data_IF_564361963853
#
_entry.id   IF_564361963853
#
_cell.length_a   1.000
_cell.length_b   1.000
_cell.length_c   1.000
_cell.angle_alpha   90.00
_cell.angle_beta   90.00
_cell.angle_gamma   90.00
#
_symmetry.space_group_name_H-M   'P 1'
#
loop_
_entity.id
_entity.type
_entity.pdbx_description
1 polymer ?
#
# COMPACT_ATOMS: atom_id res chain seq x y z
N UNK A 1 13.48 -13.78 7.73
CA UNK A 1 12.83 -12.51 8.18
C UNK A 1 13.81 -11.81 6.77
N UNK A 2 13.73 -12.53 5.62
CA UNK A 2 14.38 -11.46 4.44
C UNK A 2 13.64 -11.24 3.55
N UNK A 3 12.73 -11.47 3.45
CA UNK A 3 11.62 -11.74 1.87
C UNK A 3 11.10 -10.32 1.34
N UNK A 4 10.70 -9.72 2.09
CA UNK A 4 9.93 -8.27 2.06
C UNK A 4 10.69 -7.14 1.07
N UNK A 5 11.79 -7.04 1.24
CA UNK A 5 12.91 -6.25 -0.03
C UNK A 5 13.04 -6.71 -1.18
N UNK A 6 13.05 -8.35 -1.25
CA UNK A 6 13.09 -9.08 -2.19
C UNK A 6 11.85 -9.54 -2.99
N UNK A 7 10.85 -9.23 -2.05
CA UNK A 7 9.72 -9.03 -2.89
C UNK A 7 9.47 -7.56 -3.51
N UNK A 8 9.76 -6.98 -2.67
CA UNK A 8 9.53 -4.85 -3.10
C UNK A 8 10.39 -4.98 -4.41
N UNK A 9 11.16 -5.60 -4.20
CA UNK A 9 12.02 -5.33 -5.59
C UNK A 9 11.31 -5.92 -7.07
N UNK A 10 10.96 -7.52 -6.68
CA UNK A 10 10.79 -8.34 -7.66
C UNK A 10 9.30 -7.71 -8.04
N UNK A 11 8.35 -6.93 -6.95
CA UNK A 11 7.27 -6.53 -7.49
C UNK A 11 7.23 -5.20 -8.59
N UNK A 12 8.52 -4.79 -7.99
CA UNK A 12 8.74 -3.14 -8.94
C UNK A 12 9.27 -3.37 -10.45
N UNK A 13 10.33 -4.69 -10.43
CA UNK A 13 10.38 -5.54 -11.63
C UNK A 13 9.57 -5.78 -12.60
N UNK A 14 8.33 -6.18 -12.19
CA UNK A 14 7.13 -6.24 -13.00
C UNK A 14 6.04 -5.13 -13.25
N UNK A 15 6.70 -3.79 -12.94
CA UNK A 15 5.64 -2.48 -13.03
C UNK A 15 6.57 -1.83 -14.52
N UNK A 16 6.01 -1.49 -15.22
CA UNK A 16 6.93 -0.58 -16.73
C UNK A 16 6.79 0.45 -15.83
N UNK A 17 7.94 0.98 -16.31
CA UNK A 17 8.29 2.73 -15.62
C UNK A 17 7.38 3.45 -15.70
N UNK A 18 6.19 3.67 -16.86
CA UNK A 18 5.45 4.78 -17.02
C UNK A 18 4.09 4.24 -16.01
N UNK A 19 3.84 3.42 -15.43
CA UNK A 19 3.19 3.15 -14.77
C UNK A 19 3.58 3.62 -13.11
N UNK A 20 4.80 3.02 -13.22
CA UNK A 20 4.80 3.49 -11.73
C UNK A 20 4.88 5.14 -11.73
N UNK A 21 5.03 5.61 -12.73
CA UNK A 21 5.17 7.28 -12.81
C UNK A 21 3.92 7.60 -12.56
N UNK A 22 2.74 7.16 -13.27
CA UNK A 22 1.59 7.56 -13.22
C UNK A 22 1.12 7.22 -11.55
N UNK A 23 1.39 6.33 -11.09
CA UNK A 23 1.06 5.98 -9.64
C UNK A 23 1.50 6.38 -8.26
N UNK A 24 3.03 6.74 -9.04
CA UNK A 24 3.45 7.58 -7.63
C UNK A 24 4.20 8.91 -7.94
N UNK A 25 4.25 9.58 -9.55
CA UNK A 25 4.80 10.84 -9.55
C UNK A 25 5.99 10.49 -10.27
N UNK A 26 6.46 11.46 -11.18
CA UNK A 26 7.75 11.40 -11.76
C UNK A 26 8.98 11.96 -10.36
N UNK A 27 8.51 12.65 -9.01
CA UNK A 27 9.34 12.96 -8.41
C UNK A 27 9.38 11.96 -7.02
N UNK A 28 8.86 11.07 -7.11
CA UNK A 28 9.16 9.41 -6.33
C UNK A 28 10.20 8.83 -6.79
N UNK A 29 11.64 9.04 -5.63
CA UNK A 29 12.68 8.83 -5.67
C UNK A 29 12.21 6.70 -5.82
N UNK A 30 13.59 6.41 -6.58
CA UNK A 30 13.03 5.42 -6.69
C UNK A 30 13.21 4.11 -4.94
N UNK A 31 13.90 4.71 -4.04
CA UNK A 31 13.92 4.66 -2.94
C UNK A 31 12.39 4.45 -2.35
N UNK A 32 11.33 5.82 -2.37
CA UNK A 32 10.57 5.81 -1.82
C UNK A 32 9.26 4.71 -2.62
N UNK A 33 9.47 4.35 -3.62
CA UNK A 33 8.69 3.75 -4.70
C UNK A 33 9.28 2.05 -4.19
N UNK A 34 10.35 1.78 -3.21
CA UNK A 34 10.37 0.51 -2.32
C UNK A 34 9.79 0.79 -1.66
N UNK A 35 9.97 1.66 -0.54
CA UNK A 35 9.27 1.89 0.84
C UNK A 35 8.25 1.67 0.40
N UNK A 36 7.05 2.34 -0.53
CA UNK A 36 5.94 2.18 -0.55
C UNK A 36 5.25 0.80 -0.51
N UNK A 37 6.21 0.09 -1.79
CA UNK A 37 5.65 -1.72 -2.19
C UNK A 37 6.24 -2.38 -0.68
N UNK A 38 7.28 -2.12 -0.06
CA UNK A 38 7.77 -2.64 0.88
C UNK A 38 6.88 -2.41 1.61
N UNK A 39 5.52 -1.54 2.44
CA UNK A 39 4.81 -1.19 2.99
C UNK A 39 3.81 -1.79 3.07
N UNK A 40 3.56 -1.82 1.43
CA UNK A 40 2.30 -2.16 1.20
C UNK A 40 1.85 -3.54 1.38
N UNK A 41 2.95 -4.63 0.96
CA UNK A 41 3.44 -6.02 1.14
C UNK A 41 3.28 -6.35 3.00
N UNK A 42 3.87 -5.37 3.79
CA UNK A 42 3.96 -5.67 5.12
C UNK A 42 2.28 -5.37 6.01
N UNK A 43 1.63 -3.99 4.93
CA UNK A 43 0.31 -4.31 5.83
C UNK A 43 -0.85 -5.07 5.25
N UNK A 44 -0.77 -5.50 4.12
CA UNK A 44 -1.36 -6.69 3.11
C UNK A 44 -1.32 -7.61 4.41
N UNK A 45 -0.09 -8.71 4.60
CA UNK A 45 0.10 -9.73 5.63
C UNK A 45 -0.54 -9.22 7.05
N UNK A 46 0.31 -8.38 7.20
CA UNK A 46 -0.41 -8.12 8.89
C UNK A 46 -2.22 -7.77 9.24
N UNK A 47 -2.62 -7.62 8.05
CA UNK A 47 -4.30 -7.16 8.05
C UNK A 47 -4.57 -8.55 7.63
N UNK A 48 -4.34 -9.61 6.98
CA UNK A 48 -4.54 -11.11 6.54
C UNK A 48 -4.49 -11.62 8.01
N UNK A 49 -3.54 -11.06 8.33
CA UNK A 49 -3.15 -11.79 9.77
C UNK A 49 -4.00 -11.78 11.07
N UNK A 50 -4.33 -10.26 10.76
CA UNK A 50 -5.26 -9.77 12.03
C UNK A 50 -6.46 -10.10 12.12
N UNK A 51 -7.02 -10.31 10.67
CA UNK A 51 -8.09 -11.20 10.23
C UNK A 51 -8.51 -12.68 10.88
N UNK A 52 -7.59 -13.29 10.44
CA UNK A 52 -7.56 -14.24 10.55
C UNK A 52 -7.40 -14.85 12.38
N UNK A 53 -6.62 -13.97 12.96
CA UNK A 53 -7.05 -14.02 14.43
C UNK A 53 -8.29 -13.75 15.28
N UNK A 54 -9.27 -12.66 14.51
CA UNK A 54 -10.25 -12.20 14.93
C UNK A 54 -11.19 -12.56 14.17
N UNK A 55 -11.74 -13.56 13.77
CA UNK A 55 -12.99 -13.83 12.90
C UNK A 55 -14.89 -13.69 13.85
N UNK A 56 -14.31 -12.20 13.53
CA UNK A 56 -16.01 -11.77 14.01
C UNK A 56 -16.73 -10.42 13.59
N UNK A 57 -17.53 -10.18 13.54
CA UNK A 57 -18.14 -9.01 13.48
C UNK A 57 -17.67 -7.73 14.20
N UNK A 58 -17.05 -7.03 14.08
CA UNK A 58 -16.76 -5.34 14.38
C UNK A 58 -17.67 -4.34 14.78
N UNK A 59 -17.75 -4.22 16.18
CA UNK A 59 -18.52 -2.55 16.32
C UNK A 59 -17.11 -1.65 15.65
N UNK A 60 -18.23 -0.40 15.85
CA UNK A 60 -17.31 0.56 15.26
C UNK A 60 -16.05 0.75 16.21
N UNK A 61 -15.91 0.60 17.98
CA UNK A 61 -14.99 0.56 18.70
C UNK A 61 -14.05 -0.53 17.67
N UNK A 62 -14.07 -2.10 17.65
CA UNK A 62 -13.61 -2.87 17.66
C UNK A 62 -12.71 -2.70 16.11
N UNK A 63 -13.04 -2.14 15.32
CA UNK A 63 -12.61 -2.39 13.82
C UNK A 63 -11.84 -0.59 14.16
N UNK A 64 -12.11 0.29 15.22
CA UNK A 64 -11.08 1.18 15.16
C UNK A 64 -9.59 0.76 16.52
N UNK A 65 -9.75 -0.01 16.96
CA UNK A 65 -8.97 -0.24 17.80
C UNK A 65 -7.93 -1.68 16.59
N UNK A 66 -8.57 -2.57 16.20
CA UNK A 66 -8.17 -3.12 14.91
C UNK A 66 -7.17 -2.62 14.18
N UNK A 67 -7.11 -1.50 13.68
CA UNK A 67 -6.58 -0.81 12.52
C UNK A 67 -5.36 0.19 13.75
N UNK A 68 -5.71 0.38 14.72
CA UNK A 68 -4.74 1.47 15.63
C UNK A 68 -3.55 0.23 15.81
N UNK A 69 -4.18 -1.28 16.76
CA UNK A 69 -3.23 -2.13 16.53
C UNK A 69 -2.50 -2.38 15.24
N UNK A 70 -3.21 -3.11 14.37
CA UNK A 70 -2.37 -3.27 13.03
C UNK A 70 -1.41 -2.13 12.62
N UNK A 71 -1.62 -0.45 12.27
CA UNK A 71 -0.98 0.44 11.81
C UNK A 71 0.28 0.11 13.23
N UNK A 72 0.07 0.37 13.90
CA UNK A 72 1.02 0.27 15.36
C UNK A 72 2.15 -0.88 14.62
N UNK A 73 1.69 -2.48 14.57
CA UNK A 73 2.47 -3.06 13.92
C UNK A 73 3.31 -2.68 13.13
N UNK A 74 2.91 -2.52 11.43
CA UNK A 74 3.08 -2.11 10.48
C UNK A 74 4.19 -1.09 10.58
N UNK A 75 3.73 -0.10 11.29
CA UNK A 75 5.36 1.01 11.74
C UNK A 75 6.38 0.59 12.70
N UNK A 76 6.04 -0.22 13.45
CA UNK A 76 7.29 -1.27 14.09
C UNK A 76 8.21 -1.97 12.95
N UNK A 77 7.46 -3.01 12.52
CA UNK A 77 7.97 -3.41 11.54
C UNK A 77 8.92 -2.95 10.37
N UNK A 78 8.04 -1.65 9.85
CA UNK A 78 8.64 -0.97 8.71
C UNK A 78 9.91 -0.06 9.11
N UNK A 79 10.06 0.42 10.59
CA UNK A 79 11.24 1.21 10.97
C UNK A 79 12.26 0.38 11.60
N UNK A 80 11.96 -0.82 12.15
CA UNK A 80 13.35 -1.79 12.13
C UNK A 80 13.84 -2.32 10.92
N UNK A 81 12.87 -2.53 9.67
CA UNK A 81 13.62 -3.43 8.72
C UNK A 81 14.12 -1.86 7.44
N UNK A 82 13.68 -0.93 8.04
CA UNK A 82 13.81 0.74 7.21
C UNK A 82 15.30 1.14 7.77
N UNK A 83 15.82 0.00 8.87
CA UNK A 83 16.40 1.06 10.05
C UNK A 83 16.45 2.03 10.17
N UNK A 84 15.15 2.91 10.21
CA UNK A 84 14.64 3.79 10.95
C UNK A 84 14.15 4.47 12.45
N UNK A 85 13.83 5.30 12.87
CA UNK A 85 13.51 5.36 13.97
C UNK A 85 11.89 5.25 14.07
N UNK A 86 11.34 4.83 14.91
CA UNK A 86 9.90 4.54 14.74
C UNK A 86 8.84 5.84 14.51
N UNK A 87 9.56 7.14 15.01
CA UNK A 87 8.63 8.24 14.55
C UNK A 87 9.17 8.95 13.18
N UNK A 88 10.09 8.48 12.42
CA UNK A 88 10.29 8.59 11.17
C UNK A 88 9.47 7.58 10.33
N UNK A 89 9.66 6.34 10.56
CA UNK A 89 8.61 5.74 9.83
C UNK A 89 7.01 5.87 9.71
N UNK A 90 6.68 6.42 11.65
CA UNK A 90 5.11 6.92 11.40
C UNK A 90 4.95 8.33 10.81
N UNK A 91 6.06 9.01 10.71
CA UNK A 91 5.14 10.13 9.78
C UNK A 91 6.03 9.94 8.14
N UNK A 92 6.68 8.85 7.82
CA UNK A 92 6.32 8.47 6.56
C UNK A 92 4.80 7.56 6.08
N UNK A 93 5.05 6.54 7.09
CA UNK A 93 3.15 5.93 6.52
C UNK A 93 2.10 6.70 7.01
N UNK A 94 2.13 7.88 7.67
CA UNK A 94 1.07 9.05 8.04
C UNK A 94 0.96 10.31 6.97
N UNK A 95 1.97 10.19 6.10
CA UNK A 95 1.87 11.20 4.64
C UNK A 95 0.35 10.77 4.30
N UNK A 96 -0.36 11.78 3.66
CA UNK A 96 -1.60 10.94 3.06
C UNK A 96 -1.38 10.76 2.08
N UNK A 97 -0.57 10.87 1.24
CA UNK A 97 0.10 10.88 -0.24
C UNK A 97 0.41 9.26 -0.08
N UNK A 98 1.18 9.00 0.94
CA UNK A 98 2.06 7.81 0.65
C UNK A 98 1.24 6.76 1.63
N UNK A 99 0.72 6.80 2.56
CA UNK A 99 -0.61 6.35 2.83
C UNK A 99 -1.65 5.58 2.01
N UNK A 100 -2.21 6.51 0.90
CA UNK A 100 -3.26 6.03 0.16
C UNK A 100 -2.46 5.79 -1.25
N UNK A 101 -1.16 5.32 -1.30
CA UNK A 101 -0.24 4.93 -2.08
C UNK A 101 -0.17 3.34 -2.13
N UNK A 102 -0.17 3.18 -0.17
CA UNK A 102 0.22 2.16 0.46
C UNK A 102 -0.88 1.11 -0.21
N UNK A 103 -2.21 1.95 0.59
CA UNK A 103 -3.39 1.10 0.76
C UNK A 103 -3.60 0.62 -1.12
N UNK A 104 -3.59 1.62 -1.73
CA UNK A 104 -4.09 1.00 -3.71
C UNK A 104 -2.67 -0.17 -3.95
N UNK A 105 -1.82 -0.21 -3.90
CA UNK A 105 -0.84 -0.82 -3.86
C UNK A 105 -1.06 -2.13 -3.14
N UNK A 106 -1.77 -2.12 -2.12
CA UNK A 106 -2.25 -3.29 -1.29
C UNK A 106 -3.61 -3.94 -1.97
N UNK A 107 -4.17 -3.16 -2.31
CA UNK A 107 -5.88 -3.64 -2.64
C UNK A 107 -5.33 -4.19 -4.10
N UNK A 108 -4.34 -3.62 -5.05
CA UNK A 108 -3.77 -4.24 -6.27
C UNK A 108 -3.19 -5.96 -6.06
N UNK A 109 -2.60 -6.02 -4.65
CA UNK A 109 -1.74 -6.76 -4.38
C UNK A 109 -3.09 -7.97 -4.33
N UNK A 110 -3.90 -8.14 -3.39
CA UNK A 110 -5.08 -8.54 -2.84
C UNK A 110 -5.94 -9.32 -4.39
N UNK A 111 -5.98 -7.96 -5.39
CA UNK A 111 -6.84 -8.02 -6.47
C UNK A 111 -5.74 -9.47 -7.62
N UNK A 112 -4.05 -9.16 -7.71
CA UNK A 112 -3.75 -9.94 -8.26
C UNK A 112 -3.30 -11.45 -7.82
N UNK A 113 -3.59 -11.74 -6.44
CA UNK A 113 -3.30 -13.11 -5.63
C UNK A 113 -4.98 -13.82 -6.34
N UNK A 114 -6.02 -13.16 -6.04
CA UNK A 114 -7.14 -13.58 -7.10
C UNK A 114 -7.35 -14.39 -8.76
N UNK A 115 -6.54 -12.90 -9.32
CA UNK A 115 -7.10 -12.91 -10.38
C UNK A 115 -6.37 -13.55 -11.62
N UNK A 116 -5.19 -13.89 -11.01
CA UNK A 116 -3.70 -13.93 -12.16
C UNK A 116 -3.21 -13.09 -13.14
N UNK A 117 -3.96 -12.16 -12.81
CA UNK A 117 -3.70 -10.76 -13.83
C UNK A 117 -2.36 -10.49 -13.97
N UNK A 118 -1.40 -9.24 -14.89
CA UNK A 118 -0.43 -8.89 -14.73
C UNK A 118 -0.21 -7.56 -13.65
N UNK A 119 0.90 -7.47 -12.39
CA UNK A 119 0.44 -6.66 -11.48
C UNK A 119 0.35 -5.00 -12.43
N UNK A 120 1.43 -4.64 -13.81
CA UNK A 120 1.33 -3.55 -14.50
C UNK A 120 -0.34 -3.08 -14.61
N UNK A 121 -0.77 -4.17 -15.33
CA UNK A 121 -2.29 -4.15 -15.64
C UNK A 121 -3.13 -3.79 -14.25
N UNK A 122 -3.57 -4.46 -13.59
CA UNK A 122 -3.76 -3.93 -12.22
C UNK A 122 -3.32 -2.60 -11.72
N UNK A 123 -2.40 -2.46 -11.56
CA UNK A 123 -1.58 -1.05 -10.92
C UNK A 123 -2.36 0.06 -12.06
N UNK A 124 -2.31 -0.31 -13.23
CA UNK A 124 -2.58 0.65 -14.42
C UNK A 124 -4.32 1.27 -14.27
N UNK A 125 -5.03 0.25 -14.25
CA UNK A 125 -6.49 0.61 -13.54
C UNK A 125 -6.65 0.82 -12.64
N UNK A 126 -5.91 0.50 -11.58
CA UNK A 126 -6.63 1.37 -10.15
C UNK A 126 -5.95 2.90 -10.06
N UNK A 127 -4.90 2.98 -10.93
CA UNK A 127 -4.68 4.39 -11.18
C UNK A 127 -5.33 5.35 -11.98
N UNK A 128 -5.63 4.92 -13.16
CA UNK A 128 -6.24 5.72 -13.92
C UNK A 128 -8.12 5.51 -13.15
N UNK A 129 -8.68 4.71 -12.61
CA UNK A 129 -9.99 4.78 -12.09
C UNK A 129 -10.11 5.72 -10.72
N UNK A 130 -8.47 5.72 -10.17
CA UNK A 130 -8.25 7.00 -8.88
C UNK A 130 -8.39 8.53 -9.93
N UNK A 131 -8.01 8.44 -11.04
CA UNK A 131 -7.97 9.75 -11.92
C UNK A 131 -9.29 10.10 -12.19
N UNK A 132 -10.06 9.29 -12.88
CA UNK A 132 -11.29 9.01 -13.69
C UNK A 132 -12.38 9.47 -12.01
N UNK A 133 -12.19 9.04 -10.92
CA UNK A 133 -12.72 9.62 -9.58
C UNK A 133 -12.81 11.09 -9.23
N UNK A 134 -11.05 10.80 -9.44
CA UNK A 134 -10.99 12.45 -8.81
C UNK A 134 -11.52 13.96 -10.02
N UNK A 135 -11.33 13.23 -11.32
CA UNK A 135 -12.34 14.03 -12.50
C UNK A 135 -13.45 14.28 -12.24
N UNK A 136 -14.52 12.78 -11.82
CA UNK A 136 -15.84 13.02 -11.65
C UNK A 136 -15.93 13.94 -9.65
N UNK A 137 -15.37 14.11 -9.40
CA UNK A 137 -15.64 14.67 -8.18
C UNK A 137 -15.24 16.51 -8.23
N UNK A 138 -14.42 16.66 -8.96
CA UNK A 138 -14.17 17.72 -8.93
C UNK A 138 -14.89 18.51 -10.36
N UNK A 139 -15.64 18.04 -10.78
CA UNK A 139 -16.98 18.94 -11.41
C UNK A 139 -16.75 17.97 -13.26
N UNK A 140 -17.34 16.66 -13.67
CA UNK A 140 -17.49 16.55 -15.14
C UNK A 140 -18.79 17.08 -15.43
N UNK A 141 -18.83 17.44 -17.03
CA UNK A 141 -19.22 19.27 -16.93
C UNK A 141 -20.65 18.86 -16.94
N UNK A 142 -21.26 19.98 -16.46
CA UNK A 142 -22.81 20.89 -16.48
C UNK A 142 -22.50 21.12 -18.05
#
# INVERSE_FOLDING_TARGET
MADTDGAAAAYLGQLREDTMRRAWGEEASAEDRRRIVSAAVMFGRQFDESLEDRPGDFDEAGARRLLMDLMNRVVREFAARESMETNEAAEFLGEVGTRDRVLEFSEVLDERSGSGRPLDELLREAVDGRRDRAFRARGGPG
#
